data_IF_473826509468
#
_entry.id   IF_473826509468
#
_cell.length_a   1.000
_cell.length_b   1.000
_cell.length_c   1.000
_cell.angle_alpha   90.00
_cell.angle_beta   90.00
_cell.angle_gamma   90.00
#
_symmetry.space_group_name_H-M   'P 1'
#
loop_
_entity.id
_entity.type
_entity.pdbx_description
1 polymer ?
#
# COMPACT_ATOMS: atom_id res chain seq x y z
N UNK A 1 105.11 16.63 -17.10
CA UNK A 1 105.08 17.82 -15.38
C UNK A 1 103.89 17.32 -14.80
N UNK A 2 103.93 16.39 -13.79
CA UNK A 2 104.35 16.13 -12.30
C UNK A 2 103.22 17.33 -11.75
N UNK A 3 102.39 16.98 -10.70
CA UNK A 3 102.01 16.65 -9.75
C UNK A 3 100.98 16.17 -8.89
N UNK A 4 101.51 14.88 -8.52
CA UNK A 4 100.59 14.61 -7.05
C UNK A 4 100.98 14.83 -5.90
N UNK A 5 100.91 15.26 -4.84
CA UNK A 5 99.83 14.41 -3.80
C UNK A 5 98.52 14.97 -2.80
N UNK A 6 98.04 14.42 -2.25
CA UNK A 6 97.83 13.46 -1.29
C UNK A 6 96.91 13.28 -0.34
N UNK A 7 96.87 12.52 -0.11
CA UNK A 7 95.56 11.59 0.77
C UNK A 7 95.59 12.35 2.95
N UNK A 8 94.19 12.62 2.65
CA UNK A 8 93.97 12.30 4.23
C UNK A 8 92.57 11.43 4.46
N UNK A 9 92.59 10.70 5.47
CA UNK A 9 91.95 9.55 5.71
C UNK A 9 91.16 10.24 7.23
N UNK A 10 89.72 10.63 7.14
CA UNK A 10 89.01 10.67 8.39
C UNK A 10 87.91 9.59 8.67
N UNK A 11 88.48 8.64 9.59
CA UNK A 11 86.96 7.62 10.28
C UNK A 11 85.85 8.62 10.38
N UNK A 12 85.14 8.54 10.04
CA UNK A 12 83.30 8.57 10.70
C UNK A 12 82.43 7.16 10.54
N UNK A 13 82.38 6.87 12.11
CA UNK A 13 81.21 6.40 12.77
C UNK A 13 80.34 5.57 11.88
N UNK A 14 79.86 4.88 11.88
CA UNK A 14 78.53 4.04 11.77
C UNK A 14 77.75 4.51 12.92
N UNK A 15 76.40 5.31 12.93
CA UNK A 15 75.23 5.28 13.54
C UNK A 15 74.31 4.52 13.03
N UNK A 16 74.19 3.16 13.48
CA UNK A 16 73.08 1.91 13.69
C UNK A 16 71.56 3.33 13.60
N UNK A 17 70.88 3.48 12.66
CA UNK A 17 69.44 3.78 12.91
C UNK A 17 68.78 2.40 12.51
N UNK A 18 67.94 1.91 13.81
CA UNK A 18 67.34 0.95 13.93
C UNK A 18 65.55 1.90 13.63
N UNK A 19 65.33 1.92 11.97
CA UNK A 19 63.92 2.15 11.51
C UNK A 19 62.88 0.70 12.34
N UNK A 20 62.06 1.58 13.30
CA UNK A 20 61.63 0.55 13.97
C UNK A 20 60.07 1.26 12.90
N UNK A 21 59.93 -0.46 12.14
CA UNK A 21 58.23 0.02 11.21
C UNK A 21 57.23 -0.60 12.24
N UNK A 22 56.62 0.30 13.19
CA UNK A 22 55.07 -0.12 13.42
C UNK A 22 54.44 -0.24 12.12
N UNK A 23 54.09 -1.75 12.36
CA UNK A 23 52.88 -2.19 11.63
C UNK A 23 51.98 -1.94 12.62
N UNK A 24 51.16 -0.58 12.33
CA UNK A 24 49.47 -0.78 12.45
C UNK A 24 48.65 -1.47 11.65
N UNK A 25 48.59 -2.84 11.93
CA UNK A 25 47.54 -3.56 12.35
C UNK A 25 45.88 -2.51 12.17
N UNK A 26 45.36 -2.30 11.07
CA UNK A 26 44.60 -1.51 11.49
C UNK A 26 43.35 -2.73 10.74
N UNK A 27 43.21 -3.43 12.57
CA UNK A 27 41.94 -4.56 11.98
C UNK A 27 40.48 -4.13 12.07
N UNK A 28 40.15 -3.64 10.59
CA UNK A 28 39.00 -3.14 10.28
C UNK A 28 37.76 -4.81 10.42
N UNK A 29 38.13 -4.16 11.83
CA UNK A 29 36.16 -5.06 12.29
C UNK A 29 35.39 -4.99 11.10
N UNK A 30 35.25 -6.06 10.51
CA UNK A 30 33.94 -6.08 9.42
C UNK A 30 32.88 -6.54 11.28
N UNK A 31 32.25 -5.11 11.45
CA UNK A 31 31.06 -5.21 11.69
C UNK A 31 29.53 -5.77 10.99
N UNK A 32 29.67 -7.40 10.84
CA UNK A 32 28.58 -7.55 10.01
C UNK A 32 27.39 -7.16 11.11
N UNK A 33 26.97 -6.26 10.31
CA UNK A 33 25.42 -5.21 10.61
C UNK A 33 24.96 -6.51 9.96
N UNK A 34 24.34 -7.37 10.79
CA UNK A 34 22.88 -8.23 10.30
C UNK A 34 21.89 -7.03 10.20
N UNK A 35 21.97 -6.40 8.93
CA UNK A 35 20.44 -5.36 8.89
C UNK A 35 19.29 -6.52 9.44
N UNK A 36 18.78 -6.35 9.96
CA UNK A 36 17.65 -6.68 10.65
C UNK A 36 16.75 -6.53 9.30
N UNK A 37 16.32 -7.86 8.53
CA UNK A 37 15.49 -7.79 7.23
C UNK A 37 14.36 -7.71 7.88
N UNK A 38 14.04 -5.98 7.64
CA UNK A 38 12.79 -5.95 8.33
C UNK A 38 11.64 -6.77 7.22
N UNK A 39 10.18 -6.66 7.51
CA UNK A 39 9.34 -7.92 7.36
C UNK A 39 8.64 -6.54 6.22
N UNK A 40 8.75 -5.21 6.36
CA UNK A 40 7.62 -4.44 5.64
C UNK A 40 8.95 -3.38 5.18
N UNK A 41 7.92 -2.66 4.51
CA UNK A 41 8.98 -1.05 3.98
C UNK A 41 8.77 0.25 4.92
N UNK A 42 9.72 0.67 4.55
CA UNK A 42 9.41 1.93 5.51
C UNK A 42 10.31 3.18 4.46
N UNK A 43 9.49 4.16 4.45
CA UNK A 43 9.90 5.27 3.87
C UNK A 43 9.75 6.75 4.41
N UNK A 44 10.43 7.47 4.48
CA UNK A 44 10.95 8.74 5.01
C UNK A 44 10.65 9.84 4.08
N UNK A 45 9.84 10.87 4.47
CA UNK A 45 9.77 12.12 3.36
C UNK A 45 11.12 13.12 4.08
N UNK A 46 11.61 13.62 3.00
CA UNK A 46 12.17 14.73 3.19
C UNK A 46 11.86 15.80 4.20
N UNK A 47 12.40 16.06 4.80
CA UNK A 47 12.46 16.98 6.13
C UNK A 47 11.58 18.19 5.44
N UNK A 48 12.08 19.09 4.91
CA UNK A 48 11.31 20.01 4.34
C UNK A 48 9.58 19.57 3.26
N UNK A 49 9.63 18.64 2.81
CA UNK A 49 8.45 18.38 2.46
C UNK A 49 7.60 17.73 3.65
N UNK A 50 7.98 17.24 4.57
CA UNK A 50 7.37 16.02 5.40
C UNK A 50 5.54 16.88 6.21
N UNK A 51 4.56 15.89 6.02
CA UNK A 51 3.27 16.80 6.37
C UNK A 51 3.07 15.99 8.05
N UNK A 52 4.24 15.27 8.63
CA UNK A 52 4.01 15.10 9.85
C UNK A 52 2.44 13.94 9.69
N UNK A 53 2.21 13.48 8.99
CA UNK A 53 1.04 12.46 8.78
C UNK A 53 1.99 10.89 8.09
N UNK A 54 1.30 9.61 9.33
CA UNK A 54 1.80 8.71 8.83
C UNK A 54 0.88 7.71 8.16
N UNK A 55 1.30 6.85 7.35
CA UNK A 55 0.42 5.91 6.78
C UNK A 55 0.99 4.38 6.61
N UNK A 56 0.00 3.17 7.08
CA UNK A 56 0.27 2.10 6.89
C UNK A 56 -0.25 1.40 5.77
N UNK A 57 0.35 0.59 4.64
CA UNK A 57 -0.03 0.24 3.36
C UNK A 57 -0.08 -1.11 4.07
N UNK A 58 -1.34 -1.99 3.89
CA UNK A 58 -1.68 -3.17 4.00
C UNK A 58 -1.55 -4.15 2.78
N UNK A 59 -0.84 -5.03 2.32
CA UNK A 59 -1.07 -5.58 1.38
C UNK A 59 -1.01 -7.42 1.73
N UNK A 60 -2.09 -8.03 0.88
CA UNK A 60 -2.41 -9.45 0.87
C UNK A 60 -3.28 -10.03 0.28
N UNK A 61 -3.03 -9.83 -1.13
CA UNK A 61 -4.01 -9.81 -2.14
C UNK A 61 -3.24 -11.30 -2.60
N UNK A 62 -3.56 -12.26 -2.96
CA UNK A 62 -3.29 -12.90 -3.82
C UNK A 62 -3.73 -13.20 -5.21
N UNK A 63 -4.81 -12.18 -5.73
CA UNK A 63 -5.07 -12.24 -6.81
C UNK A 63 -4.77 -10.88 -8.01
N UNK A 64 -4.81 -9.74 -7.24
CA UNK A 64 -4.91 -8.24 -7.78
C UNK A 64 -3.45 -7.71 -7.57
N UNK A 65 -2.31 -8.21 -6.87
CA UNK A 65 -0.93 -8.09 -6.75
C UNK A 65 -0.58 -6.77 -6.10
N UNK A 66 -1.64 -6.66 -5.00
CA UNK A 66 -1.24 -5.54 -3.95
C UNK A 66 0.16 -4.84 -3.35
N UNK A 67 0.91 -6.36 -3.56
CA UNK A 67 2.66 -6.16 -3.40
C UNK A 67 3.38 -5.67 -4.21
N UNK A 68 2.81 -5.20 -5.66
CA UNK A 68 3.06 -4.95 -6.91
C UNK A 68 2.89 -3.20 -6.33
N UNK A 69 1.11 -2.86 -6.10
CA UNK A 69 0.81 -1.65 -6.10
C UNK A 69 1.33 -0.74 -5.02
N UNK A 70 1.30 -1.53 -3.65
CA UNK A 70 1.18 -0.55 -2.33
C UNK A 70 2.36 0.02 -2.62
N UNK A 71 3.67 -0.81 -2.75
CA UNK A 71 4.81 -0.14 -2.69
C UNK A 71 5.28 1.27 -3.48
N UNK A 72 4.49 1.42 -4.87
CA UNK A 72 4.30 2.55 -6.13
C UNK A 72 3.86 3.54 -5.37
N UNK A 73 2.73 2.83 -4.73
CA UNK A 73 1.56 4.22 -4.04
C UNK A 73 1.81 4.85 -2.86
N UNK A 74 3.09 4.24 -2.05
CA UNK A 74 3.60 4.38 -0.64
C UNK A 74 4.79 5.67 -1.09
N UNK A 75 5.86 5.53 -2.56
CA UNK A 75 6.77 5.99 -3.27
C UNK A 75 6.02 7.36 -3.13
N UNK A 76 4.90 7.34 -4.05
CA UNK A 76 4.27 8.18 -4.48
C UNK A 76 3.59 9.56 -2.86
N UNK A 77 3.37 8.65 -2.66
CA UNK A 77 3.02 9.05 -1.01
C UNK A 77 4.16 9.95 -0.52
N UNK A 78 5.27 9.42 -0.15
CA UNK A 78 5.99 9.74 0.33
C UNK A 78 7.08 10.85 -0.27
N UNK A 79 7.46 10.44 -1.17
CA UNK A 79 8.53 11.81 -2.01
C UNK A 79 7.91 12.75 -2.56
N UNK A 80 6.64 12.57 -3.34
CA UNK A 80 6.09 13.63 -3.95
C UNK A 80 5.18 14.60 -3.09
N UNK A 81 4.42 13.72 -2.12
CA UNK A 81 3.16 14.11 -1.31
C UNK A 81 3.28 14.68 0.57
N UNK A 82 5.21 14.05 0.94
CA UNK A 82 5.24 13.87 2.13
C UNK A 82 4.76 13.26 3.39
N UNK A 83 4.57 12.34 3.29
CA UNK A 83 4.09 11.34 3.74
C UNK A 83 4.77 10.57 4.27
N UNK A 84 4.77 9.89 5.70
CA UNK A 84 5.66 8.74 5.73
C UNK A 84 4.60 7.25 5.86
N UNK A 85 5.92 6.51 5.52
CA UNK A 85 5.07 5.64 4.63
C UNK A 85 5.61 4.10 5.03
N UNK A 86 4.70 3.42 5.66
CA UNK A 86 4.80 1.95 5.98
C UNK A 86 4.24 0.77 5.07
N UNK A 87 4.83 0.17 4.16
CA UNK A 87 4.40 -0.90 3.02
C UNK A 87 4.37 -2.34 3.97
N UNK A 88 3.15 -2.74 4.06
CA UNK A 88 3.23 -4.55 5.43
C UNK A 88 2.87 -4.87 4.01
N UNK A 89 3.19 -6.83 4.58
CA UNK A 89 2.69 -7.95 3.31
C UNK A 89 2.74 -9.05 3.72
N UNK A 90 2.05 -9.51 3.64
CA UNK A 90 1.67 -11.03 3.39
C UNK A 90 3.27 -11.75 3.53
N UNK A 91 3.62 -12.54 4.34
CA UNK A 91 5.01 -12.90 4.37
C UNK A 91 4.60 -14.69 5.12
N UNK A 92 5.23 -15.42 4.32
CA UNK A 92 5.24 -16.37 4.32
C UNK A 92 6.18 -16.98 5.87
N UNK A 93 6.08 -17.28 7.08
CA UNK A 93 6.93 -17.68 8.00
C UNK A 93 8.12 -18.38 7.73
N UNK A 94 8.40 -19.42 7.36
CA UNK A 94 9.11 -20.41 6.61
C UNK A 94 10.25 -19.89 5.60
N UNK A 95 9.68 -19.36 4.68
CA UNK A 95 10.71 -18.66 3.44
C UNK A 95 10.78 -17.31 3.90
N UNK A 96 10.17 -16.33 4.49
CA UNK A 96 10.97 -15.11 4.67
C UNK A 96 10.03 -14.52 3.33
N UNK A 97 9.64 -14.90 2.31
CA UNK A 97 9.34 -14.50 1.20
C UNK A 97 7.87 -14.01 1.49
N UNK A 98 7.87 -12.49 0.63
CA UNK A 98 6.02 -12.15 0.17
C UNK A 98 5.26 -13.30 -0.33
N UNK A 99 4.45 -14.04 0.51
CA UNK A 99 3.43 -14.81 -0.43
C UNK A 99 2.23 -14.76 0.04
N UNK A 100 1.71 -13.75 -1.41
CA UNK A 100 0.08 -12.90 -0.79
C UNK A 100 -0.90 -13.95 -0.94
N UNK A 101 -0.49 -15.76 -0.75
CA UNK A 101 -1.04 -17.08 -0.72
C UNK A 101 -1.59 -17.11 1.01
N UNK A 102 0.06 -16.98 1.64
CA UNK A 102 -0.08 -16.87 3.00
C UNK A 102 -1.09 -16.36 3.67
N UNK A 103 -2.00 -16.89 4.36
CA UNK A 103 -3.32 -16.07 4.75
C UNK A 103 -3.30 -15.17 5.81
N UNK A 104 -2.14 -16.45 6.82
CA UNK A 104 -2.37 -16.05 8.70
C UNK A 104 -1.22 -15.51 9.10
N UNK A 105 -0.63 -14.55 8.33
CA UNK A 105 0.82 -13.71 8.76
C UNK A 105 0.62 -12.07 8.12
N UNK A 106 0.61 -11.38 8.73
CA UNK A 106 1.24 -9.78 7.71
C UNK A 106 1.81 -9.38 9.28
N UNK A 107 3.46 -9.43 9.14
CA UNK A 107 3.79 -8.62 10.06
C UNK A 107 4.38 -7.17 10.22
N UNK A 108 4.20 -6.37 11.10
CA UNK A 108 4.46 -5.03 11.00
C UNK A 108 3.18 -4.27 11.28
N UNK A 109 2.05 -4.69 11.85
CA UNK A 109 0.56 -4.52 12.18
C UNK A 109 0.88 -3.14 13.10
N UNK A 110 1.68 -3.84 13.99
CA UNK A 110 1.98 -2.50 15.56
C UNK A 110 2.36 -1.41 14.97
N UNK A 111 3.09 -1.03 13.51
CA UNK A 111 3.09 0.18 13.28
C UNK A 111 1.47 1.07 13.47
N UNK A 112 0.65 0.04 12.81
CA UNK A 112 -1.20 1.17 13.09
C UNK A 112 -1.40 2.18 14.46
N UNK A 113 -0.58 1.74 15.50
CA UNK A 113 -0.56 1.96 16.63
C UNK A 113 -0.48 3.87 16.53
N UNK A 114 0.39 4.24 15.85
CA UNK A 114 1.10 5.43 15.41
C UNK A 114 0.49 6.26 14.17
N UNK A 115 -0.17 5.19 13.26
CA UNK A 115 -0.54 5.24 12.16
C UNK A 115 -1.42 6.68 12.05
N UNK A 116 -1.72 7.56 11.10
CA UNK A 116 -3.00 8.47 11.14
C UNK A 116 -3.65 8.41 10.26
N UNK A 117 -3.32 7.03 8.79
CA UNK A 117 -4.11 6.42 7.96
C UNK A 117 -4.01 5.14 8.15
N UNK A 118 -4.92 4.19 7.79
CA UNK A 118 -5.12 2.81 6.91
C UNK A 118 -5.10 2.89 5.52
N UNK A 119 -4.29 2.21 4.88
CA UNK A 119 -4.78 2.03 3.08
C UNK A 119 -4.49 0.31 3.63
N UNK A 120 -5.65 -0.42 3.05
CA UNK A 120 -6.13 -1.92 2.67
C UNK A 120 -6.04 -1.96 1.31
N UNK A 121 -5.55 -3.27 0.99
CA UNK A 121 -5.91 -3.88 -0.28
C UNK A 121 -5.26 -5.77 0.11
N UNK A 122 -6.47 -5.90 0.68
CA UNK A 122 -6.32 -7.51 1.13
C UNK A 122 -7.49 -8.69 1.04
N UNK A 123 -7.11 -9.98 0.66
CA UNK A 123 -8.22 -10.84 0.70
C UNK A 123 -8.19 -12.09 1.48
N UNK A 124 -9.41 -12.26 2.02
CA UNK A 124 -9.43 -13.30 2.70
C UNK A 124 -7.96 -13.77 3.62
N UNK A 125 -7.84 -12.61 4.16
CA UNK A 125 -6.85 -13.12 5.78
C UNK A 125 -7.35 -13.69 6.98
N UNK A 126 -7.16 -14.47 7.22
CA UNK A 126 -7.19 -15.27 8.48
C UNK A 126 -6.16 -14.99 9.36
N UNK A 127 -5.96 -13.74 9.93
CA UNK A 127 -4.50 -13.14 10.78
C UNK A 127 -5.28 -13.87 12.10
N UNK A 128 -3.48 -13.88 13.09
CA UNK A 128 -3.90 -14.44 14.60
C UNK A 128 -4.10 -13.22 15.57
N UNK A 129 -4.99 -13.62 16.29
CA UNK A 129 -5.64 -12.28 17.10
C UNK A 129 -4.66 -11.48 17.82
N UNK A 130 -3.33 -12.08 18.05
CA UNK A 130 -2.43 -10.75 18.39
C UNK A 130 -1.73 -9.64 16.62
N UNK A 131 -2.44 -10.42 15.83
CA UNK A 131 -2.19 -9.19 14.85
C UNK A 131 -3.51 -8.20 14.51
N UNK A 132 -4.81 -8.73 14.79
CA UNK A 132 -6.31 -8.55 14.54
C UNK A 132 -6.23 -7.38 15.53
N UNK A 133 -5.34 -7.91 16.63
CA UNK A 133 -5.58 -6.48 17.50
C UNK A 133 -5.42 -4.94 17.42
N UNK A 134 -4.17 -5.22 16.37
CA UNK A 134 -3.39 -3.71 16.00
C UNK A 134 -5.03 -3.11 15.34
N UNK A 135 -5.15 -3.90 14.29
CA UNK A 135 -6.48 -3.50 13.15
C UNK A 135 -7.58 -2.70 14.06
N UNK A 136 -8.20 -3.58 15.04
CA UNK A 136 -8.91 -3.57 15.94
C UNK A 136 -9.08 -2.31 16.77
N UNK A 137 -7.69 -2.20 17.26
CA UNK A 137 -7.59 -0.83 18.39
C UNK A 137 -7.51 0.39 17.30
N UNK A 138 -6.87 0.19 16.29
CA UNK A 138 -6.88 1.71 14.74
C UNK A 138 -8.30 2.06 14.64
N UNK A 139 -9.27 0.46 14.20
CA UNK A 139 -10.51 1.13 14.20
C UNK A 139 -11.14 1.95 15.96
N UNK A 140 -10.96 1.26 16.71
CA UNK A 140 -11.25 1.57 17.96
C UNK A 140 -11.18 3.16 18.27
N UNK A 141 -10.03 3.62 17.64
CA UNK A 141 -9.35 4.84 17.87
C UNK A 141 -9.95 5.73 17.10
N UNK A 142 -10.95 5.12 15.60
CA UNK A 142 -11.52 6.07 15.00
C UNK A 142 -10.99 6.64 13.81
N UNK A 143 -9.57 5.93 13.68
CA UNK A 143 -8.79 6.85 12.21
C UNK A 143 -9.25 6.09 11.51
N UNK A 144 -9.08 6.99 10.11
CA UNK A 144 -9.43 7.11 8.93
C UNK A 144 -8.91 5.67 8.18
N UNK A 145 -9.75 5.00 7.52
CA UNK A 145 -9.12 4.09 6.02
C UNK A 145 -9.59 4.41 5.15
N UNK A 146 -8.37 3.62 4.02
CA UNK A 146 -8.52 3.63 2.34
C UNK A 146 -8.89 2.41 1.93
N UNK A 147 -10.31 1.48 1.49
CA UNK A 147 -10.43 0.39 1.55
C UNK A 147 -9.84 0.18 -0.37
N UNK A 148 -9.67 -0.29 -0.55
CA UNK A 148 -9.02 -1.01 -2.13
C UNK A 148 -9.45 -2.38 -2.81
N UNK A 149 -9.73 -2.37 -3.49
CA UNK A 149 -10.57 -3.40 -4.48
C UNK A 149 -10.74 -4.58 -3.80
N UNK A 150 -10.20 -5.56 -3.13
CA UNK A 150 -10.70 -6.70 -2.31
C UNK A 150 -11.03 -6.58 -0.78
N UNK A 151 -10.65 -5.42 -0.59
CA UNK A 151 -11.00 -4.62 0.77
C UNK A 151 -12.09 -4.95 1.38
N UNK A 152 -12.61 -4.80 0.64
CA UNK A 152 -14.55 -5.23 0.82
C UNK A 152 -14.61 -7.14 1.53
N UNK A 153 -13.62 -7.47 0.89
CA UNK A 153 -13.53 -9.22 1.96
C UNK A 153 -12.50 -9.42 2.18
N UNK A 154 -11.75 -7.95 3.09
CA UNK A 154 -10.50 -8.07 3.29
C UNK A 154 -9.62 -9.42 4.12
N UNK A 155 -10.88 -9.63 4.85
CA UNK A 155 -10.74 -11.01 6.36
C UNK A 155 -11.49 -11.98 5.94
N UNK A 156 -11.50 -13.12 6.51
CA UNK A 156 -12.24 -14.93 6.24
C UNK A 156 -11.82 -15.15 7.15
N UNK A 157 -13.01 -16.06 8.16
CA UNK A 157 -12.60 -16.34 9.16
C UNK A 157 -13.25 -18.10 9.21
N UNK A 158 -12.52 -18.79 9.40
CA UNK A 158 -13.71 -20.19 9.19
C UNK A 158 -14.91 -20.03 10.11
N UNK A 159 -15.66 -20.67 10.20
CA UNK A 159 -17.31 -20.75 10.93
C UNK A 159 -16.79 -21.37 11.87
N UNK A 160 -16.24 -22.27 12.32
CA UNK A 160 -15.62 -22.48 13.46
C UNK A 160 -14.48 -22.14 14.46
N UNK A 161 -13.84 -21.06 13.49
CA UNK A 161 -13.06 -20.32 13.86
C UNK A 161 -13.04 -19.69 15.88
N UNK A 162 -11.96 -19.89 16.65
CA UNK A 162 -12.18 -19.36 18.15
C UNK A 162 -12.01 -17.97 17.98
N UNK A 163 -11.52 -17.44 16.54
CA UNK A 163 -10.47 -15.81 17.07
C UNK A 163 -12.02 -14.74 17.73
N UNK A 164 -11.55 -14.01 18.26
CA UNK A 164 -12.07 -12.82 19.08
C UNK A 164 -12.97 -12.05 18.09
N UNK A 165 -12.08 -11.94 16.78
CA UNK A 165 -11.98 -11.48 15.64
C UNK A 165 -12.93 -11.71 14.65
N UNK A 166 -13.27 -13.16 14.82
CA UNK A 166 -14.58 -13.56 13.48
C UNK A 166 -15.20 -13.10 13.20
N UNK A 167 -16.14 -11.90 13.61
CA UNK A 167 -16.94 -11.31 13.08
C UNK A 167 -16.03 -10.43 11.28
N UNK A 168 -15.18 -10.13 11.63
CA UNK A 168 -14.60 -8.94 10.79
C UNK A 168 -14.64 -9.72 9.61
N UNK A 169 -14.67 -11.11 9.66
CA UNK A 169 -15.03 -12.05 8.47
C UNK A 169 -15.96 -11.67 7.40
N UNK A 170 -15.85 -11.33 6.18
CA UNK A 170 -16.78 -10.84 5.28
C UNK A 170 -18.28 -11.89 4.85
N UNK A 171 -17.93 -13.02 5.18
CA UNK A 171 -19.34 -13.99 5.36
C UNK A 171 -19.87 -13.82 6.26
N UNK A 172 -19.84 -12.73 7.68
CA UNK A 172 -20.31 -12.64 8.47
C UNK A 172 -21.89 -12.40 8.47
N UNK A 173 -22.91 -13.45 9.07
CA UNK A 173 -24.00 -12.64 9.04
C UNK A 173 -25.08 -12.20 9.96
N UNK A 174 -23.85 -12.16 10.85
CA UNK A 174 -24.76 -11.62 12.20
C UNK A 174 -24.51 -10.25 12.93
N UNK A 175 -25.69 -10.03 13.51
CA UNK A 175 -25.63 -8.55 13.99
C UNK A 175 -25.01 -7.06 13.18
N UNK A 176 -24.13 -6.13 13.92
CA UNK A 176 -24.18 -5.22 12.71
C UNK A 176 -23.25 -5.22 11.94
N UNK A 177 -22.18 -6.47 12.29
CA UNK A 177 -21.18 -7.10 11.53
C UNK A 177 -21.78 -7.16 10.65
N UNK A 178 -22.86 -7.70 9.74
CA UNK A 178 -23.16 -8.27 8.34
C UNK A 178 -22.23 -7.55 7.72
N UNK A 179 -21.42 -8.68 6.45
CA UNK A 179 -20.52 -8.72 5.78
C UNK A 179 -19.58 -7.84 5.89
N UNK A 180 -18.98 -8.11 7.73
CA UNK A 180 -17.47 -8.46 8.02
C UNK A 180 -17.12 -6.84 8.27
N UNK A 181 -15.77 -6.72 7.82
CA UNK A 181 -15.08 -5.71 7.93
C UNK A 181 -15.92 -4.94 6.62
N UNK A 182 -15.63 -5.34 5.46
CA UNK A 182 -16.07 -5.01 4.02
C UNK A 182 -17.93 -4.29 4.58
N UNK A 183 -18.89 -4.94 4.68
CA UNK A 183 -20.46 -4.46 4.88
C UNK A 183 -20.03 -3.66 5.64
N UNK A 184 -19.71 -3.54 7.26
CA UNK A 184 -19.94 -2.51 8.59
C UNK A 184 -18.99 -1.64 8.77
N UNK A 185 -17.25 -1.46 7.95
CA UNK A 185 -16.45 -0.12 8.14
C UNK A 185 -16.30 -0.02 6.52
N UNK A 186 -16.21 -0.55 5.46
CA UNK A 186 -16.28 0.06 4.04
C UNK A 186 -17.41 0.13 3.62
N UNK A 187 -18.87 -0.46 3.80
CA UNK A 187 -20.20 0.00 3.25
C UNK A 187 -20.96 -0.78 2.53
N UNK A 188 -20.06 -1.58 2.01
CA UNK A 188 -20.13 -2.96 0.92
C UNK A 188 -19.37 -4.18 1.60
N UNK A 189 -19.45 -5.57 1.17
CA UNK A 189 -18.86 -6.63 0.97
C UNK A 189 -19.06 -7.04 -0.28
N UNK A 190 -17.97 -7.87 -0.57
CA UNK A 190 -18.42 -8.57 -1.48
C UNK A 190 -19.21 -9.79 -1.91
N UNK A 191 -19.64 -9.63 -3.10
CA UNK A 191 -20.86 -10.32 -3.74
C UNK A 191 -20.94 -11.31 -4.46
N UNK A 192 -20.55 -10.40 -5.74
CA UNK A 192 -20.26 -10.63 -6.82
C UNK A 192 -19.54 -9.91 -7.50
N UNK A 193 -19.21 -10.20 -9.12
CA UNK A 193 -18.93 -9.65 -9.91
C UNK A 193 -19.84 -9.15 -11.12
N UNK A 194 -20.13 -8.15 -10.97
CA UNK A 194 -21.18 -7.13 -11.90
C UNK A 194 -20.55 -7.12 -13.01
N UNK A 195 -19.39 -6.98 -13.48
CA UNK A 195 -18.95 -7.40 -15.12
C UNK A 195 -18.38 -8.79 -15.05
N UNK A 196 -17.84 -9.25 -16.21
CA UNK A 196 -17.64 -10.45 -16.38
C UNK A 196 -16.04 -10.59 -16.15
N UNK A 197 -15.34 -11.39 -15.20
CA UNK A 197 -14.28 -11.42 -14.61
C UNK A 197 -13.78 -11.51 -15.58
N UNK A 198 -11.94 -11.29 -16.02
CA UNK A 198 -11.25 -11.36 -16.83
C UNK A 198 -11.50 -11.29 -18.26
N UNK A 199 -12.61 -10.46 -18.63
CA UNK A 199 -13.12 -10.57 -19.72
C UNK A 199 -13.34 -8.61 -20.25
N UNK A 200 -14.21 -8.34 -18.89
CA UNK A 200 -14.77 -6.43 -18.94
C UNK A 200 -14.01 -5.78 -17.71
N UNK A 201 -14.04 -4.79 -18.30
CA UNK A 201 -13.15 -3.50 -17.43
C UNK A 201 -14.12 -2.70 -17.22
N UNK A 202 -13.67 -1.85 -16.19
CA UNK A 202 -14.55 -0.47 -15.59
C UNK A 202 -13.97 0.88 -16.31
N UNK A 203 -14.70 1.48 -16.40
CA UNK A 203 -14.93 2.58 -16.59
C UNK A 203 -15.63 3.99 -15.77
N UNK A 204 -15.11 3.94 -15.44
CA UNK A 204 -15.02 5.28 -14.03
C UNK A 204 -15.90 6.34 -14.79
N UNK A 205 -17.01 6.56 -14.33
CA UNK A 205 -17.93 7.99 -14.97
C UNK A 205 -17.58 9.07 -14.15
N UNK A 206 -16.68 10.59 -14.30
CA UNK A 206 -16.80 11.64 -13.99
C UNK A 206 -17.22 12.79 -14.88
N UNK A 207 -16.76 12.86 -15.90
CA UNK A 207 -17.80 13.73 -17.01
C UNK A 207 -18.91 13.92 -17.22
N UNK A 208 -19.91 12.42 -17.32
CA UNK A 208 -20.77 12.64 -17.44
C UNK A 208 -21.87 12.68 -16.37
N UNK A 209 -21.63 12.88 -14.76
CA UNK A 209 -22.37 12.11 -13.61
C UNK A 209 -22.02 13.42 -12.73
N UNK A 210 -20.58 14.16 -13.01
CA UNK A 210 -20.97 15.37 -11.93
C UNK A 210 -21.90 15.16 -10.34
N UNK A 211 -21.71 14.18 -9.91
CA UNK A 211 -22.29 13.74 -8.83
C UNK A 211 -21.07 14.22 -7.73
N UNK A 212 -21.83 14.93 -6.83
CA UNK A 212 -20.50 15.58 -6.07
C UNK A 212 -18.78 16.14 -6.41
N UNK A 213 -19.54 16.79 -7.47
CA UNK A 213 -18.43 17.55 -8.14
C UNK A 213 -17.50 18.78 -6.97
N UNK A 214 -18.40 18.99 -5.92
CA UNK A 214 -17.36 19.59 -5.18
C UNK A 214 -16.57 18.80 -3.90
N UNK A 215 -16.65 17.58 -4.23
CA UNK A 215 -16.13 16.54 -2.89
C UNK A 215 -14.48 16.95 -3.66
N UNK A 216 -13.57 17.54 -2.44
CA UNK A 216 -12.03 17.13 -2.41
C UNK A 216 -11.85 16.00 -2.72
N UNK A 217 -11.92 15.03 -2.63
CA UNK A 217 -11.08 13.62 -2.95
C UNK A 217 -11.38 13.70 -4.65
N UNK A 218 -12.32 14.51 -5.59
CA UNK A 218 -12.48 14.31 -7.18
C UNK A 218 -11.71 15.66 -7.53
N UNK A 219 -11.21 16.36 -6.99
CA UNK A 219 -10.05 17.87 -7.80
C UNK A 219 -9.20 16.99 -8.84
N UNK A 220 -9.58 17.61 -9.87
CA UNK A 220 -8.35 17.30 -10.91
C UNK A 220 -8.78 15.36 -11.00
N UNK A 221 -9.81 15.21 -10.84
CA UNK A 221 -9.83 13.49 -11.06
C UNK A 221 -10.81 13.44 -12.83
N UNK A 222 -10.47 12.80 -13.53
CA UNK A 222 -11.28 12.90 -14.68
C UNK A 222 -11.75 11.31 -15.18
N UNK A 223 -12.31 11.07 -15.99
CA UNK A 223 -12.81 9.63 -16.73
C UNK A 223 -11.77 8.81 -15.90
N UNK A 224 -12.04 7.75 -15.62
CA UNK A 224 -11.27 6.45 -14.88
C UNK A 224 -11.11 5.04 -15.93
N UNK A 225 -10.05 4.81 -16.33
CA UNK A 225 -10.39 3.41 -17.20
C UNK A 225 -9.52 2.53 -16.50
N UNK A 226 -9.94 1.34 -15.92
CA UNK A 226 -9.21 -0.23 -15.60
C UNK A 226 -9.57 -1.40 -16.15
N UNK A 227 -9.12 -2.32 -16.41
CA UNK A 227 -8.99 -3.66 -16.91
C UNK A 227 -9.93 -4.26 -15.82
N UNK A 228 -9.69 -4.14 -14.50
CA UNK A 228 -10.62 -4.93 -13.62
C UNK A 228 -11.74 -4.87 -13.75
N UNK A 229 -12.87 -5.15 -13.57
CA UNK A 229 -14.02 -5.81 -13.72
C UNK A 229 -15.10 -4.56 -12.23
N UNK A 230 -15.89 -4.37 -12.83
CA UNK A 230 -16.99 -3.89 -11.51
C UNK A 230 -17.49 -4.99 -10.93
N UNK A 231 -17.26 -4.71 -9.27
CA UNK A 231 -18.11 -5.37 -8.54
C UNK A 231 -19.62 -4.90 -8.52
N UNK A 232 -20.23 -5.88 -8.07
CA UNK A 232 -21.83 -6.11 -7.46
C UNK A 232 -21.79 -5.14 -6.05
N UNK A 233 -22.70 -3.81 -6.29
CA UNK A 233 -23.23 -3.82 -5.22
C UNK A 233 -24.41 -3.85 -5.16
N UNK A 234 -24.94 -4.61 -3.66
CA UNK A 234 -26.27 -5.16 -2.87
C UNK A 234 -26.85 -3.98 -2.08
N UNK A 235 -25.72 -3.32 -1.14
CA UNK A 235 -26.27 -2.29 -0.35
C UNK A 235 -26.76 -0.77 -0.84
N UNK A 236 -27.71 -0.24 -0.36
CA UNK A 236 -28.02 1.15 -0.93
C UNK A 236 -26.70 2.16 -0.91
N UNK A 237 -26.01 1.56 -0.26
CA UNK A 237 -24.34 2.57 0.39
C UNK A 237 -25.06 3.28 1.28
N UNK A 238 -25.82 2.82 2.31
CA UNK A 238 -26.93 4.15 3.41
C UNK A 238 -25.42 4.74 4.12
N UNK A 239 -26.05 6.09 4.18
CA UNK A 239 -24.81 6.82 5.10
C UNK A 239 -23.89 7.21 4.66
N UNK A 240 -23.39 6.79 3.02
CA UNK A 240 -22.27 6.98 2.02
C UNK A 240 -22.91 7.93 1.16
N UNK A 241 -21.37 8.55 0.48
CA UNK A 241 -21.44 9.61 -0.41
C UNK A 241 -20.65 8.89 -1.58
N UNK A 242 -21.11 8.94 -2.75
CA UNK A 242 -20.81 7.90 -3.60
C UNK A 242 -20.29 9.34 -4.64
N UNK A 243 -19.15 8.76 -5.23
CA UNK A 243 -18.27 10.00 -5.52
C UNK A 243 -18.14 9.39 -7.30
N UNK A 244 -18.07 8.12 -7.54
CA UNK A 244 -17.56 7.87 -8.74
C UNK A 244 -18.38 6.58 -9.50
N UNK A 245 -19.72 6.34 -9.94
CA UNK A 245 -19.88 5.11 -11.03
C UNK A 245 -19.05 4.67 -11.66
N UNK A 246 -19.22 2.94 -12.20
CA UNK A 246 -18.56 2.68 -13.09
C UNK A 246 -19.42 1.70 -13.46
N UNK A 247 -19.26 1.82 -15.17
CA UNK A 247 -19.99 1.27 -16.60
C UNK A 247 -19.00 0.30 -16.74
N UNK A 248 -19.59 -1.43 -16.72
CA UNK A 248 -18.80 -2.16 -17.44
C UNK A 248 -18.57 -2.09 -18.81
N UNK A 249 -17.15 -2.43 -19.19
CA UNK A 249 -16.81 -2.26 -20.49
C UNK A 249 -16.98 -3.67 -21.31
N UNK A 250 -17.26 -4.21 -22.81
CA UNK A 250 -17.06 -4.99 -23.65
C UNK A 250 -15.74 -5.76 -23.76
N UNK A 251 -14.49 -5.18 -23.16
CA UNK A 251 -13.17 -5.95 -23.19
C UNK A 251 -12.32 -4.90 -21.85
N UNK A 252 -11.23 -5.66 -21.69
CA UNK A 252 -10.27 -5.10 -20.83
C UNK A 252 -9.15 -4.15 -21.57
N UNK A 253 -9.44 -3.42 -22.57
CA UNK A 253 -8.40 -2.34 -23.16
C UNK A 253 -9.40 -0.90 -23.15
N UNK A 254 -8.64 0.23 -22.99
CA UNK A 254 -9.55 1.68 -22.73
C UNK A 254 -10.02 1.86 -23.99
N UNK A 255 -10.28 1.39 -25.26
CA UNK A 255 -10.85 1.85 -26.48
C UNK A 255 -12.50 0.57 -26.53
N UNK A 256 -12.54 -0.28 -25.72
CA UNK A 256 -13.46 -1.29 -25.43
C UNK A 256 -14.87 -0.25 -24.85
N UNK A 257 -15.81 -0.58 -26.17
CA UNK A 257 -16.86 0.17 -26.11
C UNK A 257 -17.93 -0.35 -24.67
N UNK A 258 -18.74 0.61 -24.14
CA UNK A 258 -19.41 0.25 -22.81
C UNK A 258 -20.44 -0.68 -22.84
N UNK A 259 -20.53 -1.87 -22.36
CA UNK A 259 -21.51 -2.70 -21.99
C UNK A 259 -23.09 -2.13 -21.35
N UNK A 260 -23.38 -1.74 -22.50
CA UNK A 260 -25.12 -0.98 -22.73
C UNK A 260 -26.19 -2.03 -21.96
N UNK A 261 -25.98 -3.38 -21.30
CA UNK A 261 -26.56 -4.37 -21.02
C UNK A 261 -26.52 -4.73 -19.85
N UNK A 262 -25.16 -3.95 -18.78
CA UNK A 262 -25.43 -4.05 -17.72
C UNK A 262 -25.00 -2.61 -17.02
N UNK A 263 -25.72 -2.12 -15.60
CA UNK A 263 -25.88 -1.26 -14.83
C UNK A 263 -25.12 -0.85 -14.26
N UNK A 264 -24.76 0.50 -14.35
CA UNK A 264 -23.83 1.36 -14.10
C UNK A 264 -23.38 1.20 -12.48
N UNK A 265 -22.93 0.80 -11.70
CA UNK A 265 -22.17 0.55 -9.73
C UNK A 265 -21.54 1.80 -9.46
N UNK A 266 -22.01 1.64 -8.07
CA UNK A 266 -20.89 2.75 -7.46
C UNK A 266 -19.42 1.67 -7.55
N UNK A 267 -18.02 2.43 -7.80
CA UNK A 267 -17.12 1.84 -7.78
C UNK A 267 -15.93 3.11 -6.60
N UNK A 268 -16.61 4.32 -6.30
CA UNK A 268 -15.56 5.05 -5.25
C UNK A 268 -16.99 5.61 -4.11
N UNK A 269 -16.53 5.71 -3.32
CA UNK A 269 -17.61 6.19 -1.74
C UNK A 269 -16.51 6.59 -0.92
N UNK A 270 -17.07 7.49 0.07
CA UNK A 270 -17.05 7.79 1.52
C UNK A 270 -18.28 7.78 2.20
N UNK A 271 -17.87 7.55 3.63
CA UNK A 271 -19.05 6.96 5.03
C UNK A 271 -18.15 7.45 5.92
N UNK A 272 -18.74 7.39 6.87
CA UNK A 272 -18.37 7.49 8.42
C UNK A 272 -18.67 6.16 9.32
N UNK A 273 -17.94 5.56 9.63
CA UNK A 273 -18.21 4.54 10.66
C UNK A 273 -17.81 4.85 12.21
N UNK A 274 -18.17 3.68 13.07
CA UNK A 274 -18.04 3.38 14.26
C UNK A 274 -18.01 2.01 14.88
N UNK A 275 -17.10 1.57 15.54
CA UNK A 275 -16.87 -0.21 15.61
C UNK A 275 -17.32 0.23 17.43
N UNK A 276 -18.43 -0.54 17.93
CA UNK A 276 -18.58 -0.50 19.33
C UNK A 276 -17.42 -0.39 20.31
N UNK A 277 -18.05 0.42 21.20
CA UNK A 277 -16.98 1.18 21.79
C UNK A 277 -16.01 1.91 21.42
N UNK A 278 -15.85 2.24 20.23
CA UNK A 278 -14.83 3.08 19.18
C UNK A 278 -15.15 4.53 19.26
N UNK A 279 -14.53 5.49 19.07
CA UNK A 279 -14.73 6.26 18.07
C UNK A 279 -15.03 6.54 16.62
N UNK A 280 -15.91 7.70 16.32
CA UNK A 280 -16.40 8.30 14.91
C UNK A 280 -15.00 8.01 14.06
N UNK A 281 -15.18 7.49 12.99
CA UNK A 281 -13.78 7.23 11.88
C UNK A 281 -14.18 7.34 10.86
N UNK A 282 -13.78 7.89 9.74
CA UNK A 282 -13.74 7.84 8.43
C UNK A 282 -13.38 7.14 7.10
N UNK A 283 -14.34 6.88 6.20
CA UNK A 283 -13.68 5.76 5.20
C UNK A 283 -13.78 6.33 4.09
N UNK A 284 -12.96 6.25 2.80
CA UNK A 284 -13.20 5.92 1.71
C UNK A 284 -12.49 4.40 1.27
N UNK A 285 -13.02 3.93 0.33
CA UNK A 285 -13.56 3.08 -0.53
C UNK A 285 -13.60 2.92 -2.13
N UNK A 286 -13.09 2.50 -2.81
CA UNK A 286 -13.03 2.34 -4.69
C UNK A 286 -12.76 0.60 -4.26
N UNK A 287 -13.53 0.27 -5.42
CA UNK A 287 -13.73 -1.53 -5.88
C UNK A 287 -12.76 -0.99 -7.40
N UNK A 288 -12.31 -0.16 -7.45
CA UNK A 288 -10.80 -0.19 -8.33
C UNK A 288 -9.81 -0.38 -7.45
N UNK A 289 -8.95 -0.97 -8.02
CA UNK A 289 -7.54 -1.38 -7.17
C UNK A 289 -6.46 -1.81 -7.42
N UNK A 290 -6.88 -3.10 -8.69
CA UNK A 290 -5.83 -3.96 -8.96
C UNK A 290 -4.46 -3.49 -8.88
N UNK A 291 -3.38 -4.39 -8.81
CA UNK A 291 -1.55 -3.35 -9.85
C UNK A 291 -1.73 -2.75 -10.77
N UNK A 292 -2.51 -3.21 -12.02
CA UNK A 292 -2.82 -3.00 -13.41
C UNK A 292 -3.67 -1.80 -13.11
N UNK A 293 -4.55 -1.67 -12.73
CA UNK A 293 -5.38 -0.72 -12.70
C UNK A 293 -5.26 0.87 -12.30
N UNK A 294 -3.74 0.78 -11.58
CA UNK A 294 -2.95 1.89 -11.07
C UNK A 294 -2.00 2.34 -12.25
N UNK A 295 -2.27 1.74 -13.16
CA UNK A 295 -1.33 2.79 -13.99
C UNK A 295 -2.43 3.50 -14.88
N UNK A 296 -3.70 3.84 -14.54
CA UNK A 296 -4.70 4.71 -14.73
C UNK A 296 -4.38 6.15 -13.78
N UNK A 297 -3.80 7.33 -14.17
CA UNK A 297 -3.13 8.82 -13.42
C UNK A 297 -4.14 8.97 -12.72
N UNK A 298 -5.50 8.94 -13.43
CA UNK A 298 -6.74 9.80 -12.34
C UNK A 298 -7.23 8.78 -11.17
N UNK A 299 -7.07 7.36 -11.22
CA UNK A 299 -7.49 6.61 -10.05
C UNK A 299 -6.03 6.77 -9.20
N UNK A 300 -4.88 6.81 -9.71
CA UNK A 300 -3.71 7.47 -8.65
C UNK A 300 -4.02 8.94 -7.99
N UNK A 301 -4.97 9.40 -8.46
CA UNK A 301 -4.91 10.99 -8.44
C UNK A 301 -6.56 10.93 -6.90
N UNK A 302 -7.27 9.99 -7.63
CA UNK A 302 -8.36 9.67 -6.35
C UNK A 302 -7.98 8.86 -5.12
N UNK A 303 -6.68 8.44 -5.23
CA UNK A 303 -6.68 7.45 -4.32
C UNK A 303 -5.43 8.52 -3.17
N UNK A 304 -4.72 9.61 -3.72
CA UNK A 304 -4.30 10.57 -3.36
C UNK A 304 -4.70 11.18 -3.07
N UNK A 305 -5.73 12.10 -3.48
CA UNK A 305 -6.73 13.14 -2.90
C UNK A 305 -7.24 12.35 -1.40
N UNK A 306 -7.84 11.41 -1.78
CA UNK A 306 -8.70 10.30 -0.54
C UNK A 306 -7.37 10.83 0.55
N UNK A 307 -6.42 10.24 0.35
CA UNK A 307 -5.34 10.01 1.36
C UNK A 307 -5.17 11.23 2.22
N UNK A 308 -5.41 12.76 1.55
CA UNK A 308 -5.13 14.12 1.99
C UNK A 308 -6.70 14.32 2.99
N UNK A 309 -7.49 13.98 2.27
CA UNK A 309 -9.17 14.09 3.22
C UNK A 309 -9.13 13.35 3.99
N UNK A 310 -8.96 12.13 4.51
CA UNK A 310 -8.73 11.12 5.14
C UNK A 310 -7.89 11.84 6.25
N UNK A 311 -7.05 12.22 6.47
CA UNK A 311 -6.06 12.76 7.77
C UNK A 311 -6.52 14.28 7.81
N UNK A 312 -7.19 15.17 7.29
CA UNK A 312 -7.46 16.55 7.06
C UNK A 312 -6.86 17.93 6.92
N UNK A 313 -6.28 16.98 5.39
CA UNK A 313 -5.38 17.94 4.70
C UNK A 313 -6.28 18.37 3.43
N UNK A 314 -7.83 17.83 3.29
CA UNK A 314 -8.09 18.23 2.22
C UNK A 314 -7.91 19.89 1.46
N UNK A 315 -7.99 20.61 2.36
CA UNK A 315 -7.35 21.96 1.46
C UNK A 315 -5.81 22.23 1.43
N UNK A 316 -5.01 21.36 1.17
CA UNK A 316 -3.70 21.21 0.22
C UNK A 316 -3.66 20.15 -0.89
N UNK A 317 -4.90 19.81 -1.04
CA UNK A 317 -5.44 18.84 -2.70
C UNK A 317 -4.72 19.80 -4.00
N UNK A 318 -4.38 19.63 -4.81
CA UNK A 318 -4.39 20.29 -6.12
C UNK A 318 -4.53 19.63 -7.08
N UNK A 319 -6.23 20.12 -8.44
CA UNK A 319 -5.76 19.55 -9.79
C UNK A 319 -5.47 18.81 -10.30
N UNK A 320 -3.57 19.68 -10.14
CA UNK A 320 -2.68 19.20 -10.73
C UNK A 320 -1.13 18.72 -10.18
N UNK A 321 -1.64 17.85 -9.05
CA UNK A 321 -0.42 17.22 -7.80
C UNK A 321 -0.34 16.50 -9.08
N UNK A 322 1.26 16.07 -8.31
CA UNK A 322 1.63 14.68 -9.30
C UNK A 322 1.90 13.38 -8.90
N UNK A 323 1.25 12.70 -9.58
CA UNK A 323 0.76 11.60 -8.64
C UNK A 323 1.18 10.63 -9.91
N UNK A 324 2.31 10.51 -11.00
CA UNK A 324 3.25 9.80 -11.28
C UNK A 324 3.87 9.01 -10.56
N UNK A 325 3.81 7.24 -10.95
CA UNK A 325 5.15 6.46 -10.38
C UNK A 325 6.34 6.68 -10.07
N UNK A 326 7.07 6.35 -8.64
CA UNK A 326 8.58 7.26 -8.54
C UNK A 326 9.26 5.83 -9.36
N UNK A 327 10.04 6.10 -9.66
CA UNK A 327 10.97 4.63 -11.14
C UNK A 327 9.95 3.88 -11.64
N UNK A 328 10.53 2.85 -12.00
CA UNK A 328 9.57 2.06 -13.04
C UNK A 328 8.70 1.33 -12.44
N UNK A 329 7.38 1.11 -13.25
CA UNK A 329 6.40 0.20 -12.37
C UNK A 329 5.41 -0.34 -13.67
N UNK A 330 6.21 -1.23 -13.58
CA UNK A 330 5.28 -2.42 -14.48
C UNK A 330 4.92 -3.22 -14.20
N UNK A 331 3.32 -3.49 -13.71
CA UNK A 331 2.84 -4.58 -12.63
C UNK A 331 2.22 -5.03 -13.61
N UNK A 332 1.97 -6.54 -13.38
CA UNK A 332 1.61 -7.71 -13.77
C UNK A 332 0.15 -7.77 -13.84
N UNK A 333 -0.53 -8.32 -15.04
CA UNK A 333 -1.91 -8.31 -14.82
C UNK A 333 -2.56 -9.29 -13.61
N UNK A 334 -3.22 -9.24 -12.99
CA UNK A 334 -4.02 -9.54 -12.29
C UNK A 334 -4.64 -10.84 -12.32
N UNK A 335 -4.36 -12.05 -11.69
CA UNK A 335 -5.11 -13.75 -11.43
C UNK A 335 -4.37 -14.56 -10.27
N UNK A 336 -5.36 -15.46 -10.19
CA UNK A 336 -4.33 -16.66 -9.19
C UNK A 336 -3.26 -17.22 -9.81
N UNK A 337 -2.58 -17.44 -8.11
CA UNK A 337 -0.91 -18.41 -8.32
C UNK A 337 0.10 -17.12 -9.36
N UNK A 338 0.15 -16.29 -9.70
CA UNK A 338 0.47 -15.80 -10.93
C UNK A 338 1.74 -14.70 -10.08
N UNK A 339 1.72 -14.95 -9.18
CA UNK A 339 2.78 -13.78 -8.45
C UNK A 339 3.84 -14.21 -8.56
N UNK A 340 5.28 -12.84 -8.26
CA UNK A 340 5.88 -13.30 -8.63
C UNK A 340 6.92 -13.71 -7.30
N UNK A 341 7.09 -15.78 -7.13
CA UNK A 341 7.73 -15.68 -6.47
C UNK A 341 9.10 -15.41 -5.92
N UNK A 342 9.54 -15.42 -4.65
CA UNK A 342 10.52 -15.49 -4.28
C UNK A 342 11.43 -13.66 -4.15
N UNK A 343 10.30 -12.96 -3.82
CA UNK A 343 10.55 -11.60 -3.35
C UNK A 343 10.20 -11.16 -2.10
N UNK A 344 11.21 -10.30 -1.93
CA UNK A 344 11.01 -9.93 -0.03
C UNK A 344 10.76 -8.54 -0.57
N UNK A 345 10.39 -8.18 0.74
CA UNK A 345 9.95 -6.13 0.98
C UNK A 345 11.16 -5.64 -0.02
N UNK A 346 12.75 -5.51 0.79
CA UNK A 346 13.38 -4.94 -0.18
C UNK A 346 13.79 -4.77 -1.37
N UNK A 347 12.85 -5.86 -1.97
CA UNK A 347 13.11 -5.67 -3.93
C UNK A 347 12.16 -4.71 -4.10
N UNK A 348 11.32 -4.30 -3.25
CA UNK A 348 10.04 -3.00 -4.12
C UNK A 348 10.82 -1.72 -3.31
N UNK A 349 12.13 -1.95 -2.80
CA UNK A 349 12.95 -0.36 -2.53
C UNK A 349 12.95 0.94 -3.82
#
# INVERSE_FOLDING_TARGET
MTHQPRTTSILSFWTNKLLLIAFLSFSFGLSNCIAQQNNWLHFTPEKAQAKGKKVVLISGDEEYRSEESLPMLAKILTQKHGFETFVLFAINPETKQIDPEYQKNIPGLENLQNADLMIIASRFRELPDEQMKHVDNFLKAGKPVIGLRTATHAFNFPKESKSAYKHYGFSNQEGDWKGGFGGFILGETWINHHGDHGTEGSLGLMNGLQINAKNPILLGVEDIWVPSDVYGIKNSLKNSEILVFGQPTLGMTAESPINRKKSIMPVAWTKDYQIPGGKKGKVFTTTMGSSIDLLDKNLRRLIVNASYWAVGLENEIKADSNVDPVGEFKPIMFGFGTHVKGKYPKDYL
#
